data_IF_037249820833
#
_entry.id   IF_037249820833
#
_cell.length_a   1.000
_cell.length_b   1.000
_cell.length_c   1.000
_cell.angle_alpha   90.00
_cell.angle_beta   90.00
_cell.angle_gamma   90.00
#
_symmetry.space_group_name_H-M   'P 1'
#
loop_
_entity.id
_entity.type
_entity.pdbx_description
1 polymer ?
#
# COMPACT_ATOMS: atom_id res chain seq x y z
N UNK A 1 17.23 60.29 47.48
CA UNK A 1 15.70 60.62 47.81
C UNK A 1 15.19 59.09 47.51
N UNK A 2 14.78 58.52 48.89
CA UNK A 2 14.19 57.05 49.18
C UNK A 2 12.64 56.67 48.97
N UNK A 3 13.04 55.62 48.11
CA UNK A 3 11.79 55.01 47.83
C UNK A 3 11.87 53.04 47.68
N UNK A 4 11.30 52.73 48.93
CA UNK A 4 11.71 51.21 49.10
C UNK A 4 9.94 51.17 49.22
N UNK A 5 9.85 49.93 48.09
CA UNK A 5 8.69 49.78 48.07
C UNK A 5 8.07 48.34 48.77
N UNK A 6 6.69 48.27 49.44
CA UNK A 6 5.99 47.24 49.83
C UNK A 6 6.69 45.72 49.72
N UNK A 7 6.45 45.61 51.03
CA UNK A 7 6.01 44.17 52.16
C UNK A 7 5.19 44.14 51.42
N UNK A 8 4.66 41.88 50.60
CA UNK A 8 3.39 41.30 51.16
C UNK A 8 4.52 40.27 51.26
N UNK A 9 4.53 39.36 52.01
CA UNK A 9 4.64 37.79 52.87
C UNK A 9 3.46 37.21 52.69
N UNK A 10 3.78 35.88 50.97
CA UNK A 10 2.59 35.03 51.43
C UNK A 10 2.48 33.80 52.22
N UNK A 11 1.33 33.85 52.84
CA UNK A 11 1.45 32.85 53.90
C UNK A 11 1.19 31.49 52.94
N UNK A 12 1.99 30.44 52.97
CA UNK A 12 1.77 29.24 52.38
C UNK A 12 0.28 28.55 53.16
N UNK A 13 -0.15 28.10 52.66
CA UNK A 13 -0.94 26.83 53.40
C UNK A 13 -0.62 25.48 52.16
N UNK A 14 -0.15 24.56 52.60
CA UNK A 14 0.23 22.86 52.11
C UNK A 14 -0.93 22.32 52.37
N UNK A 15 -1.98 21.84 51.43
CA UNK A 15 -2.53 20.90 51.07
C UNK A 15 -2.44 19.35 50.26
N UNK A 16 -1.52 19.00 50.38
CA UNK A 16 -1.40 17.52 49.89
C UNK A 16 -2.10 17.05 48.98
N UNK A 17 -2.30 16.98 47.42
CA UNK A 17 -3.03 16.39 46.62
C UNK A 17 -2.12 15.11 46.32
N UNK A 18 -2.83 13.96 46.25
CA UNK A 18 -2.43 12.55 45.78
C UNK A 18 -2.15 12.09 44.45
N UNK A 19 -1.39 11.07 43.82
CA UNK A 19 -1.33 10.46 43.35
C UNK A 19 -2.80 10.04 41.91
N UNK A 20 -2.54 10.81 40.95
CA UNK A 20 -2.92 10.16 39.27
C UNK A 20 -2.09 9.92 38.68
N UNK A 21 -1.33 8.57 38.50
CA UNK A 21 -1.71 7.46 37.95
C UNK A 21 -1.59 7.80 36.41
N UNK A 22 -0.87 7.30 36.03
CA UNK A 22 -0.99 6.88 34.58
C UNK A 22 -1.16 7.15 32.88
N UNK A 23 0.29 7.34 32.04
CA UNK A 23 0.04 6.78 30.90
C UNK A 23 -0.39 7.38 29.84
N UNK A 24 -0.83 8.54 29.81
CA UNK A 24 -1.05 8.41 28.03
C UNK A 24 -0.33 7.95 27.04
N UNK A 25 0.15 6.84 26.99
CA UNK A 25 0.64 6.04 25.80
C UNK A 25 -0.39 6.47 24.97
N UNK A 26 -0.37 7.27 24.13
CA UNK A 26 -0.82 7.34 22.94
C UNK A 26 0.00 6.17 22.38
N UNK A 27 -1.26 5.33 22.31
CA UNK A 27 -0.64 3.36 21.26
C UNK A 27 -1.14 4.61 19.63
N UNK A 28 0.05 5.51 19.25
CA UNK A 28 -0.03 5.39 18.04
C UNK A 28 0.35 4.52 17.90
N UNK A 29 -0.47 3.63 17.60
CA UNK A 29 -0.55 2.30 16.58
C UNK A 29 0.02 3.06 15.06
N UNK A 30 1.28 3.30 15.19
CA UNK A 30 1.80 3.28 13.96
C UNK A 30 1.53 2.13 13.10
N UNK A 31 0.04 2.15 12.20
CA UNK A 31 -0.14 1.12 10.93
C UNK A 31 1.18 1.89 10.04
N UNK A 32 1.89 0.80 10.08
CA UNK A 32 2.21 1.02 8.75
C UNK A 32 1.49 -0.01 7.69
N UNK A 33 0.59 1.27 7.52
CA UNK A 33 0.37 1.05 5.96
C UNK A 33 1.22 1.27 5.17
N UNK A 34 2.00 0.75 5.17
CA UNK A 34 3.31 0.61 4.24
C UNK A 34 2.29 0.51 2.33
N UNK A 35 3.04 1.63 2.55
CA UNK A 35 1.97 2.29 0.52
C UNK A 35 2.54 0.99 0.19
N UNK A 36 1.22 0.73 -0.99
CA UNK A 36 1.68 -0.69 -1.30
C UNK A 36 2.61 -0.20 -2.71
N UNK A 37 3.25 -0.72 -3.40
CA UNK A 37 4.38 -0.72 -4.25
C UNK A 37 3.92 -1.12 -5.34
N UNK A 38 2.73 -1.97 -5.57
CA UNK A 38 1.91 -2.31 -6.53
C UNK A 38 0.44 -1.36 -6.87
N UNK A 39 0.75 -0.29 -7.06
CA UNK A 39 -0.62 0.37 -7.23
C UNK A 39 -1.49 -0.13 -8.83
N UNK A 40 -2.80 0.62 -8.84
CA UNK A 40 -3.92 0.26 -9.48
C UNK A 40 -5.20 -0.58 -8.57
N UNK A 41 -5.91 -0.87 -9.77
CA UNK A 41 -6.76 -2.01 -9.46
C UNK A 41 -6.59 -3.29 -9.96
N UNK A 42 -6.92 -4.13 -8.60
CA UNK A 42 -6.67 -5.62 -8.68
C UNK A 42 -7.25 -6.11 -10.32
N UNK A 43 -8.26 -6.00 -10.73
CA UNK A 43 -9.05 -6.21 -11.86
C UNK A 43 -7.95 -5.92 -13.33
N UNK A 44 -7.14 -4.77 -12.92
CA UNK A 44 -6.54 -4.59 -14.23
C UNK A 44 -5.63 -5.49 -14.10
N UNK A 45 -4.97 -5.33 -12.95
CA UNK A 45 -3.74 -6.78 -13.04
C UNK A 45 -4.15 -8.17 -13.55
N UNK A 46 -5.66 -8.39 -13.13
CA UNK A 46 -5.58 -9.85 -13.50
C UNK A 46 -5.87 -9.75 -15.14
N UNK A 47 -6.61 -8.79 -15.54
CA UNK A 47 -6.80 -8.21 -17.38
C UNK A 47 -5.37 -8.71 -18.17
N UNK A 48 -4.36 -7.77 -17.53
CA UNK A 48 -3.49 -7.70 -18.28
C UNK A 48 -2.49 -9.21 -18.15
N UNK A 49 -2.39 -9.94 -17.03
CA UNK A 49 -2.42 -11.00 -16.50
C UNK A 49 -2.35 -12.25 -17.90
N UNK A 50 -3.81 -12.32 -17.82
CA UNK A 50 -4.74 -13.18 -18.64
C UNK A 50 -4.16 -12.80 -20.05
N UNK A 51 -4.72 -12.04 -20.59
CA UNK A 51 -3.83 -11.52 -21.82
C UNK A 51 -2.81 -11.76 -22.16
N UNK A 52 -1.50 -11.56 -21.33
CA UNK A 52 -0.71 -11.94 -21.03
C UNK A 52 0.16 -13.24 -21.24
N UNK A 53 -0.82 -14.08 -20.74
CA UNK A 53 -0.53 -16.04 -20.19
C UNK A 53 -1.46 -16.21 -21.80
N UNK A 54 -2.52 -16.18 -22.41
CA UNK A 54 -2.68 -15.98 -23.57
C UNK A 54 -2.68 -15.28 -24.95
N UNK A 55 -1.88 -15.43 -24.85
CA UNK A 55 -0.51 -13.83 -26.29
C UNK A 55 -2.12 -13.02 -26.69
N UNK A 56 -3.19 -12.58 -25.98
CA UNK A 56 -4.45 -11.80 -26.92
C UNK A 56 -4.23 -10.13 -26.21
N UNK A 57 -4.95 -9.65 -27.14
CA UNK A 57 -5.45 -8.57 -26.74
C UNK A 57 -6.55 -8.06 -26.61
N UNK A 58 -7.48 -9.30 -26.84
CA UNK A 58 -8.71 -8.84 -26.49
C UNK A 58 -9.22 -10.01 -25.66
N UNK A 59 -9.92 -8.88 -24.35
CA UNK A 59 -10.51 -8.66 -23.01
C UNK A 59 -11.11 -10.22 -23.25
N UNK A 60 -12.04 -10.00 -24.72
CA UNK A 60 -13.33 -11.40 -24.79
C UNK A 60 -12.90 -12.36 -24.87
N UNK A 61 -11.26 -12.81 -25.31
CA UNK A 61 -10.53 -13.72 -26.05
C UNK A 61 -9.81 -14.00 -24.68
N UNK A 62 -9.52 -13.22 -23.52
CA UNK A 62 -9.36 -13.41 -22.31
C UNK A 62 -10.42 -13.91 -20.96
N UNK A 63 -11.73 -13.43 -21.40
CA UNK A 63 -12.88 -13.80 -20.31
C UNK A 63 -12.84 -14.53 -19.47
N UNK A 64 -12.98 -15.88 -20.10
CA UNK A 64 -13.03 -17.40 -19.28
C UNK A 64 -11.43 -17.26 -17.85
N UNK A 65 -10.62 -16.66 -18.19
CA UNK A 65 -9.64 -16.38 -17.49
C UNK A 65 -9.75 -15.28 -16.67
N UNK A 66 -10.36 -14.02 -17.28
CA UNK A 66 -10.39 -13.24 -16.25
C UNK A 66 -11.42 -13.38 -15.02
N UNK A 67 -12.58 -14.48 -15.45
CA UNK A 67 -13.39 -14.67 -14.47
C UNK A 67 -12.97 -15.95 -13.54
N UNK A 68 -12.20 -16.67 -13.86
CA UNK A 68 -11.40 -17.89 -13.38
C UNK A 68 -10.90 -17.17 -12.39
N UNK A 69 -9.70 -16.17 -12.43
CA UNK A 69 -8.87 -15.41 -11.72
C UNK A 69 -9.59 -14.26 -10.54
N UNK A 70 -10.30 -13.57 -11.13
CA UNK A 70 -11.37 -12.74 -10.58
C UNK A 70 -12.11 -13.51 -9.28
N UNK A 71 -12.24 -15.01 -9.14
CA UNK A 71 -13.15 -15.47 -7.82
C UNK A 71 -12.14 -15.51 -6.57
N UNK A 72 -10.91 -15.56 -7.26
CA UNK A 72 -9.84 -15.64 -6.01
C UNK A 72 -9.95 -14.12 -4.90
N UNK A 73 -9.91 -15.14 -3.75
CA UNK A 73 -9.65 -14.08 -2.71
C UNK A 73 -8.56 -13.86 -2.14
N UNK A 74 -8.39 -12.43 -2.11
CA UNK A 74 -7.34 -11.59 -1.68
C UNK A 74 -7.79 -11.10 -0.09
N UNK A 75 -5.91 -10.87 0.50
CA UNK A 75 -6.25 -10.69 1.88
C UNK A 75 -6.30 -8.88 1.63
N UNK A 76 -6.14 -8.28 0.59
CA UNK A 76 -5.89 -6.71 0.27
C UNK A 76 -5.84 -6.81 -1.31
N UNK A 77 -6.27 -5.39 -1.84
CA UNK A 77 -5.49 -5.41 -3.12
C UNK A 77 -4.20 -5.37 -3.60
N UNK A 78 -3.52 -4.80 -2.44
CA UNK A 78 -2.01 -4.96 -2.68
C UNK A 78 -1.40 -6.24 -3.07
N UNK A 79 -2.15 -7.30 -2.02
CA UNK A 79 -1.72 -9.16 -2.17
C UNK A 79 -2.23 -9.57 -3.86
N UNK A 80 -3.30 -9.09 -3.82
CA UNK A 80 -3.14 -9.47 -5.61
C UNK A 80 -2.63 -8.73 -6.52
N UNK A 81 -2.75 -7.07 -6.59
CA UNK A 81 -1.66 -6.86 -7.96
C UNK A 81 -0.63 -7.37 -7.43
N UNK A 82 0.37 -7.60 -6.35
CA UNK A 82 1.84 -7.79 -6.53
C UNK A 82 1.91 -9.76 -6.84
N UNK A 83 1.03 -10.62 -6.41
CA UNK A 83 0.93 -12.04 -6.60
C UNK A 83 0.72 -12.13 -8.44
N UNK A 84 0.04 -10.76 -9.36
CA UNK A 84 0.02 -10.66 -10.83
C UNK A 84 1.01 -10.48 -11.02
N UNK A 85 1.85 -8.90 -10.91
CA UNK A 85 2.96 -8.30 -11.23
C UNK A 85 4.02 -9.32 -11.06
N UNK A 86 3.85 -10.91 -10.21
CA UNK A 86 5.01 -11.31 -9.92
C UNK A 86 4.53 -12.69 -10.85
N UNK A 87 3.40 -12.89 -11.52
CA UNK A 87 3.10 -14.24 -12.20
C UNK A 87 3.69 -13.12 -13.51
N UNK A 88 3.44 -12.10 -13.66
CA UNK A 88 3.82 -11.44 -15.58
C UNK A 88 5.34 -11.48 -15.25
N UNK A 89 5.74 -11.08 -14.19
CA UNK A 89 7.21 -11.01 -14.23
C UNK A 89 7.72 -12.59 -14.43
N UNK A 90 7.62 -13.48 -13.91
CA UNK A 90 7.55 -14.90 -14.35
C UNK A 90 7.18 -15.40 -15.75
N UNK A 91 6.26 -14.64 -16.50
CA UNK A 91 5.93 -15.00 -18.19
C UNK A 91 6.95 -14.65 -18.86
N UNK A 92 7.20 -13.62 -18.45
CA UNK A 92 8.18 -13.00 -19.41
C UNK A 92 9.45 -12.90 -19.13
N UNK A 93 10.02 -13.34 -17.90
CA UNK A 93 11.42 -13.64 -18.29
C UNK A 93 11.40 -15.22 -18.53
N UNK A 94 10.68 -16.20 -18.21
CA UNK A 94 10.53 -17.56 -19.10
C UNK A 94 10.58 -17.26 -20.76
N UNK A 95 10.02 -16.37 -20.91
CA UNK A 95 9.82 -16.50 -22.85
C UNK A 95 10.74 -15.70 -23.10
N UNK A 96 11.93 -14.97 -22.37
CA UNK A 96 12.81 -14.80 -22.70
C UNK A 96 12.85 -13.38 -23.51
N UNK A 97 11.35 -12.73 -23.50
CA UNK A 97 11.13 -11.35 -23.75
C UNK A 97 11.56 -10.57 -22.67
N UNK A 98 12.01 -10.79 -21.41
CA UNK A 98 13.23 -10.05 -20.25
C UNK A 98 14.24 -10.81 -20.45
N UNK A 99 15.17 -10.16 -20.53
CA UNK A 99 16.66 -10.52 -19.89
C UNK A 99 16.83 -10.80 -18.44
N UNK A 100 16.18 -9.73 -17.58
CA UNK A 100 16.13 -9.69 -16.40
C UNK A 100 15.71 -10.74 -15.50
N UNK A 101 16.33 -10.90 -14.33
CA UNK A 101 15.55 -11.91 -13.29
C UNK A 101 13.81 -11.34 -12.65
N UNK A 102 13.37 -12.50 -12.11
CA UNK A 102 11.69 -12.20 -11.45
C UNK A 102 11.66 -11.13 -10.38
N UNK A 103 12.82 -11.25 -9.70
CA UNK A 103 13.17 -10.16 -8.54
C UNK A 103 13.42 -8.83 -9.38
N UNK A 104 14.39 -8.70 -10.15
CA UNK A 104 14.62 -7.08 -10.76
C UNK A 104 13.11 -6.89 -11.33
N UNK A 105 12.55 -7.64 -12.24
CA UNK A 105 10.82 -7.44 -12.98
C UNK A 105 10.21 -6.70 -11.89
N UNK A 106 10.09 -7.85 -10.78
CA UNK A 106 8.73 -7.17 -9.24
C UNK A 106 9.49 -6.01 -8.82
N UNK A 107 10.66 -5.49 -8.28
CA UNK A 107 11.13 -4.31 -8.33
C UNK A 107 10.71 -3.43 -9.42
N UNK A 108 11.16 -3.04 -10.56
CA UNK A 108 10.86 -2.50 -11.69
C UNK A 108 9.65 -1.48 -11.32
N UNK A 109 9.24 -0.12 -11.14
CA UNK A 109 8.22 0.51 -11.13
C UNK A 109 7.47 0.56 -12.29
N UNK A 110 7.99 0.70 -13.17
CA UNK A 110 7.47 0.56 -15.01
C UNK A 110 7.30 -0.51 -15.37
N UNK A 111 7.41 -1.56 -14.71
CA UNK A 111 7.22 -3.09 -15.45
C UNK A 111 4.98 -2.95 -14.49
N UNK A 112 4.53 -2.62 -15.94
CA UNK A 112 2.82 -2.96 -15.68
C UNK A 112 2.92 -3.36 -17.43
N UNK A 113 0.98 -4.03 -16.93
CA UNK A 113 0.34 -4.13 -18.07
C UNK A 113 -0.22 -2.83 -18.58
N UNK A 114 -0.77 -3.02 -20.27
CA UNK A 114 -1.28 -1.74 -20.75
C UNK A 114 -2.61 -1.62 -19.80
N UNK A 115 -3.70 -2.08 -19.42
CA UNK A 115 -4.46 -1.99 -18.69
C UNK A 115 -4.38 -1.25 -16.92
N UNK A 116 -3.32 -1.52 -16.34
CA UNK A 116 -3.16 -1.17 -15.41
C UNK A 116 -2.32 0.56 -15.65
N UNK A 117 -1.31 0.45 -16.77
CA UNK A 117 -0.87 1.70 -17.08
C UNK A 117 -2.10 2.95 -17.22
N UNK A 118 -3.31 2.25 -18.06
CA UNK A 118 -4.19 3.44 -18.31
C UNK A 118 -5.29 3.57 -17.24
N UNK A 119 -5.01 3.02 -16.14
CA UNK A 119 -6.20 2.76 -15.44
C UNK A 119 -7.44 2.17 -15.25
N UNK A 120 -7.54 1.32 -16.57
CA UNK A 120 -8.88 1.18 -16.78
C UNK A 120 -9.45 1.37 -18.14
N UNK A 121 -10.73 1.00 -18.53
CA UNK A 121 -11.23 1.48 -19.86
C UNK A 121 -12.85 1.98 -19.63
N UNK A 122 -12.90 3.50 -18.91
CA UNK A 122 -14.31 3.38 -18.62
C UNK A 122 -13.69 5.46 -18.29
N UNK A 123 -13.65 6.12 -19.35
CA UNK A 123 -13.57 7.82 -20.01
C UNK A 123 -15.15 7.95 -20.59
#
# INVERSE_FOLDING_TARGET
>A
MTSFGAVAAHATTTAATVLAWALLASPAAAVAAGRCPVLGEPLHWIVDYCMLTLETDDEIAASSCIEQEGKRRWRSACASNSHYKKRMCEVMVRSGTRSDTVDQCVRDPSFKGRTVERGGVGG
#
